data_IF_035804517030
#
_entry.id   IF_035804517030
#
_cell.length_a   1.000
_cell.length_b   1.000
_cell.length_c   1.000
_cell.angle_alpha   90.00
_cell.angle_beta   90.00
_cell.angle_gamma   90.00
#
_symmetry.space_group_name_H-M   'P 1'
#
loop_
_entity.id
_entity.type
_entity.pdbx_description
1 polymer ?
#
# COMPACT_ATOMS: atom_id res chain seq x y z
N UNK A 1 -76.50 -56.46 4.64
CA UNK A 1 -77.98 -56.94 4.25
C UNK A 1 -77.60 -57.50 2.44
N UNK A 2 -77.44 -59.07 2.20
CA UNK A 2 -76.70 -59.04 1.30
C UNK A 2 -75.70 -58.56 0.02
N UNK A 3 -74.67 -59.52 -0.23
CA UNK A 3 -74.90 -60.99 -1.25
C UNK A 3 -74.96 -60.22 -2.79
N UNK A 4 -73.96 -60.32 -3.16
CA UNK A 4 -73.58 -61.68 -4.13
C UNK A 4 -72.51 -61.49 -5.39
N UNK A 5 -71.48 -61.71 -5.45
CA UNK A 5 -71.46 -63.15 -6.59
C UNK A 5 -71.12 -62.90 -7.84
N UNK A 6 -69.61 -63.21 -7.96
CA UNK A 6 -69.54 -64.02 -9.45
C UNK A 6 -69.97 -63.15 -10.58
N UNK A 7 -68.47 -63.19 -11.60
CA UNK A 7 -68.41 -64.81 -12.46
C UNK A 7 -67.12 -64.79 -12.90
N UNK A 8 -66.37 -65.90 -13.04
CA UNK A 8 -65.57 -66.22 -14.43
C UNK A 8 -65.90 -66.25 -15.32
N UNK A 9 -64.58 -66.37 -16.06
CA UNK A 9 -65.03 -66.85 -17.59
C UNK A 9 -63.97 -65.49 -18.31
N UNK A 10 -62.13 -66.18 -18.29
CA UNK A 10 -61.72 -67.22 -18.77
C UNK A 10 -60.91 -66.32 -20.72
N UNK A 11 -59.89 -67.15 -20.71
CA UNK A 11 -59.00 -67.45 -21.67
C UNK A 11 -58.99 -66.18 -22.67
N UNK A 12 -57.25 -65.67 -22.71
CA UNK A 12 -56.09 -66.01 -23.77
C UNK A 12 -55.11 -65.44 -23.82
N UNK A 13 -54.15 -66.50 -23.87
CA UNK A 13 -52.52 -65.92 -23.72
C UNK A 13 -52.23 -66.05 -25.08
N UNK A 14 -52.17 -64.37 -25.32
CA UNK A 14 -51.36 -63.82 -26.46
C UNK A 14 -49.77 -63.60 -25.62
N UNK A 15 -48.41 -64.02 -26.62
CA UNK A 15 -47.90 -64.24 -26.04
C UNK A 15 -46.84 -62.61 -26.91
N UNK A 16 -46.55 -61.93 -25.90
CA UNK A 16 -46.06 -60.45 -26.49
C UNK A 16 -44.45 -60.78 -27.39
N UNK A 17 -44.22 -59.69 -28.34
CA UNK A 17 -42.95 -59.84 -28.93
C UNK A 17 -42.36 -58.82 -27.98
N UNK A 18 -40.95 -59.75 -27.35
CA UNK A 18 -40.14 -59.40 -27.06
C UNK A 18 -39.65 -58.28 -27.71
N UNK A 19 -39.70 -57.02 -27.17
CA UNK A 19 -39.08 -56.00 -27.48
C UNK A 19 -38.09 -55.43 -26.84
N UNK A 20 -37.03 -55.89 -28.33
CA UNK A 20 -35.59 -55.99 -28.33
C UNK A 20 -35.63 -54.32 -28.36
N UNK A 21 -34.74 -53.98 -26.57
CA UNK A 21 -34.41 -52.54 -26.56
C UNK A 21 -33.24 -52.91 -26.98
N UNK A 22 -33.24 -52.02 -28.56
CA UNK A 22 -31.43 -51.72 -28.69
C UNK A 22 -31.12 -50.13 -28.14
N UNK A 23 -30.50 -51.02 -27.17
CA UNK A 23 -29.25 -49.60 -26.68
C UNK A 23 -28.61 -49.44 -27.82
N UNK A 24 -29.32 -48.32 -28.04
CA UNK A 24 -28.22 -47.00 -28.51
C UNK A 24 -26.97 -47.09 -27.80
N UNK A 25 -25.84 -47.15 -27.95
CA UNK A 25 -24.75 -47.12 -27.28
C UNK A 25 -24.39 -45.69 -27.75
N UNK A 26 -24.50 -44.74 -27.24
CA UNK A 26 -24.47 -43.33 -27.37
C UNK A 26 -22.85 -43.10 -26.84
N UNK A 27 -21.74 -43.37 -28.35
CA UNK A 27 -20.79 -43.21 -27.71
C UNK A 27 -20.43 -42.10 -27.47
N UNK A 28 -19.78 -41.25 -25.64
CA UNK A 28 -19.54 -39.99 -26.28
C UNK A 28 -18.47 -39.45 -26.79
N UNK A 29 -18.76 -38.62 -27.76
CA UNK A 29 -17.60 -37.90 -28.85
C UNK A 29 -16.70 -37.57 -27.37
N UNK A 30 -15.78 -37.92 -27.81
CA UNK A 30 -14.53 -37.45 -27.20
C UNK A 30 -14.02 -35.75 -27.78
N UNK A 31 -14.46 -34.85 -27.08
CA UNK A 31 -13.90 -33.55 -26.78
C UNK A 31 -12.55 -33.55 -27.22
N UNK A 32 -11.90 -33.50 -28.31
CA UNK A 32 -10.54 -33.49 -28.71
C UNK A 32 -9.88 -32.06 -27.82
N UNK A 33 -9.69 -31.98 -26.83
CA UNK A 33 -8.53 -31.22 -25.91
C UNK A 33 -7.44 -30.81 -26.66
N UNK A 34 -7.86 -29.67 -27.52
CA UNK A 34 -6.46 -29.29 -28.22
C UNK A 34 -5.73 -28.84 -27.23
N UNK A 35 -4.67 -29.97 -27.25
CA UNK A 35 -3.58 -29.44 -26.30
C UNK A 35 -2.64 -27.96 -26.93
N UNK A 36 -1.90 -26.87 -26.35
CA UNK A 36 -1.18 -26.02 -26.33
C UNK A 36 -0.48 -26.72 -27.27
N UNK A 37 0.44 -25.58 -28.32
CA UNK A 37 1.33 -26.06 -28.99
C UNK A 37 2.46 -25.71 -28.22
N UNK A 38 4.18 -26.42 -28.65
CA UNK A 38 5.31 -25.66 -27.72
C UNK A 38 5.46 -24.40 -28.03
N UNK A 39 5.15 -23.87 -29.42
CA UNK A 39 5.65 -22.45 -30.12
C UNK A 39 4.33 -21.41 -29.37
N UNK A 40 3.34 -21.89 -29.14
CA UNK A 40 2.72 -20.90 -28.34
C UNK A 40 2.82 -20.74 -27.00
N UNK A 41 3.78 -21.39 -26.40
CA UNK A 41 3.86 -21.39 -24.87
C UNK A 41 5.14 -20.29 -25.19
N UNK A 42 6.20 -20.59 -26.06
CA UNK A 42 7.47 -19.78 -26.40
C UNK A 42 6.98 -18.31 -26.27
N UNK A 43 5.68 -17.99 -27.19
CA UNK A 43 5.49 -16.85 -28.12
C UNK A 43 5.42 -16.35 -26.66
N UNK A 44 4.16 -16.74 -25.74
CA UNK A 44 3.56 -16.06 -24.37
C UNK A 44 4.82 -16.05 -23.91
N UNK A 45 5.47 -16.60 -23.40
CA UNK A 45 6.72 -16.35 -22.02
C UNK A 45 7.33 -15.34 -22.66
N UNK A 46 7.77 -15.21 -23.80
CA UNK A 46 8.35 -14.13 -24.52
C UNK A 46 7.85 -12.68 -24.05
N UNK A 47 6.62 -12.32 -24.55
CA UNK A 47 6.06 -11.35 -24.50
C UNK A 47 5.70 -11.01 -23.34
N UNK A 48 5.37 -11.82 -22.36
CA UNK A 48 5.17 -11.75 -20.84
C UNK A 48 6.52 -11.10 -20.24
N UNK A 49 7.74 -11.98 -20.90
CA UNK A 49 9.03 -11.55 -20.38
C UNK A 49 9.31 -9.94 -20.84
N UNK A 50 9.16 -9.36 -21.91
CA UNK A 50 9.52 -8.43 -22.64
C UNK A 50 8.60 -7.21 -21.54
N UNK A 51 7.43 -7.35 -21.48
CA UNK A 51 6.42 -6.21 -20.83
C UNK A 51 6.94 -6.61 -19.11
N UNK A 52 6.89 -7.07 -18.69
CA UNK A 52 7.63 -7.07 -16.86
C UNK A 52 8.79 -6.45 -17.24
N UNK A 53 9.97 -6.91 -18.46
CA UNK A 53 10.97 -6.06 -18.14
C UNK A 53 11.07 -4.24 -17.93
N UNK A 54 9.61 -3.60 -19.15
CA UNK A 54 9.32 -2.61 -18.92
C UNK A 54 9.04 -2.44 -17.87
N UNK A 55 7.72 -3.38 -17.31
CA UNK A 55 7.60 -2.51 -16.21
C UNK A 55 8.14 -2.39 -14.62
N UNK A 56 9.03 -3.03 -14.24
CA UNK A 56 10.23 -3.23 -13.10
C UNK A 56 10.66 -1.45 -13.22
N UNK A 57 11.16 -0.84 -14.41
CA UNK A 57 11.80 0.54 -14.04
C UNK A 57 10.68 1.24 -13.62
N UNK A 58 9.58 1.41 -14.47
CA UNK A 58 8.45 2.20 -13.85
C UNK A 58 8.12 2.13 -12.46
N UNK A 59 7.63 0.93 -12.10
CA UNK A 59 7.39 0.62 -10.40
C UNK A 59 8.78 1.91 -9.93
N UNK A 60 9.87 1.14 -9.71
CA UNK A 60 10.97 2.12 -8.88
C UNK A 60 11.35 3.23 -9.09
N UNK A 61 10.92 4.13 -10.00
CA UNK A 61 10.26 5.04 -10.17
C UNK A 61 9.00 5.96 -9.53
N UNK A 62 7.98 5.36 -9.81
CA UNK A 62 6.77 5.43 -8.85
C UNK A 62 7.13 5.60 -7.24
N UNK A 63 7.83 4.88 -6.63
CA UNK A 63 7.95 3.97 -5.48
C UNK A 63 8.88 5.26 -4.93
N UNK A 64 9.95 5.31 -5.80
CA UNK A 64 10.68 6.84 -5.54
C UNK A 64 9.84 8.15 -4.86
N UNK A 65 9.36 8.30 -6.16
CA UNK A 65 8.46 9.11 -5.98
C UNK A 65 7.55 9.78 -5.08
N UNK A 66 6.78 8.41 -4.88
CA UNK A 66 5.88 8.20 -3.26
C UNK A 66 6.60 8.58 -2.35
N UNK A 67 7.92 7.97 -1.83
CA UNK A 67 8.81 8.19 -0.58
C UNK A 67 8.88 10.06 -0.81
N UNK A 68 9.38 10.00 -1.76
CA UNK A 68 9.86 11.68 -1.28
C UNK A 68 8.97 12.58 -1.53
N UNK A 69 7.29 12.30 -1.57
CA UNK A 69 5.86 13.07 -1.69
C UNK A 69 5.87 13.01 -0.30
N UNK A 70 5.69 11.68 0.63
CA UNK A 70 5.97 11.56 1.96
C UNK A 70 6.55 12.06 2.92
N UNK A 71 7.51 12.32 2.65
CA UNK A 71 9.09 12.69 3.23
C UNK A 71 8.69 14.24 3.45
N UNK A 72 8.47 14.64 2.55
CA UNK A 72 7.78 16.54 1.91
C UNK A 72 6.93 16.35 3.36
N UNK A 73 5.37 15.37 3.39
CA UNK A 73 4.54 15.47 4.09
C UNK A 73 4.47 15.66 5.32
N UNK A 74 5.70 14.76 5.72
CA UNK A 74 6.09 14.47 7.19
C UNK A 74 6.71 15.60 7.95
N UNK A 75 7.66 16.17 7.05
CA UNK A 75 8.59 17.56 7.35
C UNK A 75 7.67 18.77 7.04
N UNK A 76 6.75 18.69 6.53
CA UNK A 76 5.70 19.93 6.49
C UNK A 76 4.88 19.59 8.39
N UNK A 77 4.29 18.83 8.31
CA UNK A 77 3.56 18.40 10.19
C UNK A 77 4.71 18.32 10.92
N UNK A 78 5.78 18.27 10.87
CA UNK A 78 6.35 18.29 11.93
C UNK A 78 6.95 20.26 11.93
N UNK A 79 7.11 20.60 10.91
CA UNK A 79 7.67 21.91 10.89
C UNK A 79 6.26 22.65 11.88
N UNK A 80 5.16 22.69 11.06
CA UNK A 80 3.49 22.66 11.53
C UNK A 80 3.35 22.82 13.13
N UNK A 81 3.50 21.29 13.54
CA UNK A 81 3.90 21.17 15.19
C UNK A 81 4.73 22.18 15.95
N UNK A 82 5.46 22.50 15.26
CA UNK A 82 7.26 23.28 15.69
C UNK A 82 6.40 24.47 16.31
N UNK A 83 5.93 25.64 14.64
CA UNK A 83 5.41 26.37 14.76
C UNK A 83 3.83 26.52 15.40
N UNK A 84 2.99 25.64 15.81
CA UNK A 84 1.93 25.85 16.72
C UNK A 84 2.33 25.56 18.06
N UNK A 85 3.57 24.58 18.09
CA UNK A 85 4.37 24.97 19.97
C UNK A 85 4.83 26.00 20.01
N UNK A 86 5.72 26.65 18.98
CA UNK A 86 5.93 28.13 19.35
C UNK A 86 4.91 29.39 19.55
N UNK A 87 3.89 29.20 18.88
CA UNK A 87 2.44 29.89 19.04
C UNK A 87 1.65 29.89 20.37
N UNK A 88 1.62 28.75 20.69
CA UNK A 88 1.69 28.67 22.26
C UNK A 88 2.12 28.67 23.60
N UNK A 89 3.40 28.39 23.46
CA UNK A 89 4.33 28.59 23.93
C UNK A 89 5.31 29.97 24.26
N UNK A 90 5.52 30.69 23.37
CA UNK A 90 6.36 31.55 22.89
C UNK A 90 7.74 31.20 22.91
N UNK A 91 8.34 30.24 23.13
CA UNK A 91 9.36 29.41 22.98
C UNK A 91 9.83 28.15 21.89
N UNK A 92 10.60 27.91 21.09
CA UNK A 92 10.95 26.63 20.93
C UNK A 92 11.07 25.32 21.16
N UNK A 93 10.60 24.06 21.15
CA UNK A 93 10.38 22.88 22.48
C UNK A 93 12.22 22.53 21.81
N UNK A 94 12.33 21.74 23.02
CA UNK A 94 13.91 21.62 23.65
C UNK A 94 14.25 20.38 22.81
N UNK A 95 13.62 19.42 21.97
CA UNK A 95 13.52 18.77 20.61
C UNK A 95 12.38 18.14 20.49
N UNK A 96 12.41 17.37 18.94
CA UNK A 96 11.11 16.96 18.41
C UNK A 96 10.24 16.10 19.26
N UNK A 97 10.75 15.32 20.29
CA UNK A 97 10.35 14.31 21.01
C UNK A 97 9.55 15.02 22.05
N UNK A 98 9.70 16.61 22.23
CA UNK A 98 8.88 17.25 23.49
C UNK A 98 7.51 17.72 22.58
N UNK A 99 7.34 17.69 21.17
CA UNK A 99 6.26 17.64 20.18
C UNK A 99 5.35 16.71 20.78
N UNK A 100 5.79 15.22 20.73
CA UNK A 100 5.10 14.30 21.32
C UNK A 100 4.72 14.20 22.38
N UNK A 101 5.50 14.36 23.41
CA UNK A 101 4.88 14.27 24.73
C UNK A 101 4.08 15.55 24.91
N UNK A 102 3.68 16.36 24.31
CA UNK A 102 2.94 17.67 24.94
C UNK A 102 1.85 17.73 23.65
N UNK A 103 1.94 16.66 22.83
CA UNK A 103 0.60 16.31 21.94
C UNK A 103 0.84 17.73 20.74
N UNK A 104 1.12 18.14 20.44
CA UNK A 104 1.44 18.79 18.99
C UNK A 104 1.61 18.11 18.30
N UNK A 105 2.82 16.84 18.10
CA UNK A 105 2.30 15.57 17.00
C UNK A 105 2.27 14.46 18.08
N UNK A 106 1.43 13.50 17.12
CA UNK A 106 0.49 11.90 17.69
C UNK A 106 1.50 11.11 17.60
N UNK A 107 2.68 10.79 17.35
CA UNK A 107 3.97 10.06 17.19
C UNK A 107 4.83 10.57 16.56
N UNK A 108 6.15 10.45 16.68
CA UNK A 108 7.37 10.91 15.76
C UNK A 108 6.91 9.68 14.68
N UNK A 109 7.30 10.80 12.84
CA UNK A 109 7.25 9.42 11.62
C UNK A 109 8.27 9.10 11.54
N UNK A 110 8.87 8.04 10.61
CA UNK A 110 9.56 7.21 10.09
C UNK A 110 9.91 8.02 9.01
N UNK A 111 11.15 8.83 9.25
CA UNK A 111 11.54 9.06 7.66
C UNK A 111 11.19 7.91 6.16
N UNK A 112 10.68 8.24 5.33
CA UNK A 112 10.19 7.30 4.36
C UNK A 112 11.67 6.60 3.54
N UNK A 113 12.55 7.51 3.21
CA UNK A 113 13.86 7.31 2.49
C UNK A 113 15.17 6.07 3.60
N UNK A 114 15.15 6.57 4.71
CA UNK A 114 16.15 6.21 5.69
C UNK A 114 15.18 5.07 6.42
N UNK A 115 14.42 4.65 6.36
CA UNK A 115 13.23 4.15 7.08
C UNK A 115 13.13 4.48 8.81
N UNK A 116 13.93 4.96 9.43
CA UNK A 116 14.32 5.48 10.84
C UNK A 116 13.43 6.72 11.36
N UNK A 117 13.36 7.06 12.65
CA UNK A 117 13.16 8.33 12.83
C UNK A 117 14.79 9.18 13.54
N UNK A 118 15.03 8.86 12.45
CA UNK A 118 16.98 9.86 12.85
C UNK A 118 16.08 10.98 12.15
N UNK A 119 15.43 12.12 12.57
CA UNK A 119 15.69 13.57 12.41
C UNK A 119 16.26 14.39 12.50
N UNK A 120 17.15 15.36 11.71
CA UNK A 120 18.15 16.18 11.98
C UNK A 120 17.56 17.98 12.69
N UNK A 121 17.83 17.98 13.79
CA UNK A 121 17.04 18.87 14.20
C UNK A 121 17.85 20.24 14.45
N UNK A 122 17.53 21.09 14.01
CA UNK A 122 17.94 22.71 13.33
C UNK A 122 17.95 23.32 14.46
N UNK A 123 18.87 23.85 15.35
CA UNK A 123 18.13 24.63 16.36
C UNK A 123 18.65 26.49 16.08
N UNK A 124 17.55 26.92 17.27
CA UNK A 124 17.55 28.34 16.28
C UNK A 124 18.63 29.34 16.76
N UNK A 125 18.78 30.10 15.87
CA UNK A 125 20.16 30.75 16.25
C UNK A 125 19.98 31.99 17.20
N UNK A 126 20.96 32.11 17.97
CA UNK A 126 20.67 33.03 19.47
C UNK A 126 21.88 33.99 18.16
N UNK A 127 22.47 34.42 17.67
CA UNK A 127 23.19 35.57 16.62
C UNK A 127 22.32 36.58 16.60
N UNK A 128 22.76 37.50 16.67
CA UNK A 128 21.84 39.10 16.32
C UNK A 128 21.84 39.76 15.43
N UNK A 129 22.75 38.92 14.75
CA UNK A 129 22.87 39.42 12.81
C UNK A 129 22.18 38.15 11.87
N UNK A 130 21.53 37.24 12.87
CA UNK A 130 21.04 35.82 12.08
C UNK A 130 19.43 36.93 11.78
N UNK A 131 18.94 37.17 10.98
CA UNK A 131 17.70 37.46 10.81
C UNK A 131 16.27 36.77 11.27
N UNK A 132 16.59 35.10 11.28
CA UNK A 132 15.83 34.00 11.59
C UNK A 132 16.50 33.68 13.27
N UNK A 133 17.39 34.81 14.22
CA UNK A 133 17.54 34.73 15.67
C UNK A 133 16.24 35.05 16.41
N UNK A 134 15.92 34.34 17.09
CA UNK A 134 14.77 34.68 18.13
C UNK A 134 15.43 35.87 18.96
N UNK A 135 14.84 36.76 19.69
CA UNK A 135 15.27 37.98 20.58
C UNK A 135 15.10 37.36 21.92
N UNK A 136 15.98 37.13 22.49
CA UNK A 136 16.33 36.35 23.77
C UNK A 136 15.58 37.36 25.03
N UNK A 137 15.96 39.11 24.43
CA UNK A 137 15.84 40.04 25.43
C UNK A 137 14.62 39.83 26.67
N UNK A 138 14.39 38.61 26.86
CA UNK A 138 13.79 38.63 27.96
C UNK A 138 13.76 37.70 29.37
N UNK A 139 14.16 36.32 29.30
CA UNK A 139 14.78 35.62 30.55
C UNK A 139 15.81 34.96 30.33
N UNK A 140 16.95 35.17 30.95
CA UNK A 140 18.45 34.10 30.97
C UNK A 140 18.14 32.93 31.55
N UNK A 141 17.29 32.55 31.51
CA UNK A 141 16.89 31.21 32.44
C UNK A 141 16.54 29.96 31.28
N UNK A 142 16.76 30.37 29.86
CA UNK A 142 16.63 29.14 28.84
C UNK A 142 17.85 29.52 27.63
N UNK A 143 19.24 29.03 28.51
CA UNK A 143 20.11 29.44 27.30
C UNK A 143 20.37 27.89 26.33
N UNK A 144 19.53 27.01 26.06
CA UNK A 144 19.60 26.41 25.39
C UNK A 144 18.62 26.81 23.88
N UNK A 145 19.40 26.76 22.81
CA UNK A 145 18.14 27.23 21.33
C UNK A 145 17.42 26.01 21.15
N UNK A 146 16.57 26.07 21.22
CA UNK A 146 15.13 24.93 21.30
C UNK A 146 15.24 25.01 19.56
N UNK A 147 14.56 23.88 18.75
CA UNK A 147 14.43 23.56 17.88
C UNK A 147 13.61 24.25 17.08
N UNK A 148 14.37 25.15 15.90
CA UNK A 148 13.18 25.63 14.69
C UNK A 148 13.07 25.13 13.77
N UNK A 149 14.03 24.26 13.18
CA UNK A 149 13.42 23.36 11.96
C UNK A 149 13.94 21.98 12.27
N UNK A 150 13.55 20.98 11.00
CA UNK A 150 13.92 19.79 11.21
C UNK A 150 14.19 19.41 9.35
N UNK A 151 14.86 18.44 9.19
CA UNK A 151 15.40 18.14 8.30
C UNK A 151 15.71 16.80 7.95
N UNK A 152 15.78 15.78 7.04
CA UNK A 152 15.82 14.37 6.73
C UNK A 152 17.81 13.99 7.07
N UNK A 153 17.53 13.33 7.70
CA UNK A 153 19.19 12.76 7.79
C UNK A 153 19.24 11.54 6.44
N UNK A 154 18.73 11.56 5.81
CA UNK A 154 19.04 11.13 4.64
C UNK A 154 19.67 11.39 4.06
N UNK A 155 20.67 10.79 2.91
CA UNK A 155 22.07 10.74 2.47
C UNK A 155 21.44 10.72 0.60
N UNK A 156 21.86 11.03 0.08
CA UNK A 156 21.46 11.36 -1.82
C UNK A 156 20.72 12.67 -2.32
N UNK A 157 20.37 12.55 -3.46
CA UNK A 157 19.36 13.65 -4.17
C UNK A 157 18.01 13.10 -3.95
N UNK A 158 17.24 13.76 -4.17
CA UNK A 158 15.61 13.65 -4.41
C UNK A 158 15.07 13.32 -6.09
N UNK A 159 14.48 13.31 -7.30
CA UNK A 159 14.54 12.83 -8.32
C UNK A 159 14.75 14.17 -8.80
N UNK A 160 14.24 15.12 -8.21
CA UNK A 160 14.09 17.11 -8.51
C UNK A 160 16.02 17.54 -8.70
N UNK A 161 16.87 16.15 -8.19
CA UNK A 161 18.36 16.80 -8.02
C UNK A 161 18.29 17.24 -6.78
N UNK A 162 17.65 17.68 -6.15
CA UNK A 162 18.53 18.51 -4.60
C UNK A 162 18.66 17.86 -3.65
N UNK A 163 19.80 18.08 -2.79
CA UNK A 163 19.66 16.80 -1.55
C UNK A 163 18.77 16.69 -0.81
N UNK A 164 18.51 15.99 0.19
CA UNK A 164 17.33 15.50 0.84
C UNK A 164 17.51 16.78 2.04
N UNK A 165 19.03 16.78 2.49
CA UNK A 165 18.85 17.27 3.45
C UNK A 165 18.37 18.75 3.51
N UNK A 166 18.25 19.55 2.30
CA UNK A 166 17.97 20.53 1.86
C UNK A 166 16.31 21.04 2.05
N UNK A 167 15.65 19.71 2.08
CA UNK A 167 14.17 19.62 1.99
C UNK A 167 13.59 20.21 3.22
#
# INVERSE_FOLDING_TARGET
MRRTMNDERGTMNCPHPTNVHRSSFIVPRSSSASGFTLIELIVVVTIIGILAGVAISNVKYAQQKAREAALRHDLFEMRKAIDDYYADKQKYPDSLQTLVSEKYLRSMPKDPITMRSDWEEVQASTDPNDPAAVDTSGDAASLTPGVQDVRSAAQGNGLDGTPYHDW
#
